data_IF_536247893601
#
_entry.id   IF_536247893601
#
_cell.length_a   1.000
_cell.length_b   1.000
_cell.length_c   1.000
_cell.angle_alpha   90.00
_cell.angle_beta   90.00
_cell.angle_gamma   90.00
#
_symmetry.space_group_name_H-M   'P 1'
#
loop_
_entity.id
_entity.type
_entity.pdbx_description
1 polymer ?
#
# COMPACT_ATOMS: atom_id res chain seq x y z
N UNK A 1 -16.15 -36.44 0.07
CA UNK A 1 -15.46 -35.61 -0.39
C UNK A 1 -16.09 -34.06 -0.39
N UNK A 2 -14.89 -33.34 0.55
CA UNK A 2 -15.34 -31.26 0.28
C UNK A 2 -15.84 -31.15 -0.73
N UNK A 3 -16.40 -30.48 -1.66
CA UNK A 3 -16.83 -30.05 -2.67
C UNK A 3 -15.38 -29.17 -2.88
N UNK A 4 -15.08 -29.09 -3.40
CA UNK A 4 -14.09 -28.08 -4.86
C UNK A 4 -14.09 -26.59 -3.92
N UNK A 5 -12.60 -26.28 -3.73
CA UNK A 5 -12.10 -25.17 -3.18
C UNK A 5 -12.41 -24.48 -4.48
N UNK A 6 -12.89 -23.36 -3.98
CA UNK A 6 -13.18 -21.81 -5.21
C UNK A 6 -11.57 -21.81 -6.35
N UNK A 7 -12.08 -21.63 -7.70
CA UNK A 7 -10.84 -21.29 -8.37
C UNK A 7 -10.03 -19.96 -7.87
N UNK A 8 -9.23 -19.49 -8.33
CA UNK A 8 -7.99 -18.47 -8.03
C UNK A 8 -8.33 -17.37 -8.15
N UNK A 9 -9.36 -17.21 -9.76
CA UNK A 9 -10.11 -16.14 -10.08
C UNK A 9 -11.49 -15.76 -9.03
N UNK A 10 -12.22 -17.14 -9.17
CA UNK A 10 -13.46 -16.38 -8.54
C UNK A 10 -13.07 -16.06 -6.60
N UNK A 11 -12.31 -16.57 -6.09
CA UNK A 11 -11.40 -15.76 -4.88
C UNK A 11 -11.05 -14.35 -4.60
N UNK A 12 -10.72 -14.17 -6.01
CA UNK A 12 -10.39 -12.61 -6.14
C UNK A 12 -11.36 -11.99 -6.68
N UNK A 13 -11.76 -12.08 -7.82
CA UNK A 13 -13.51 -11.79 -7.47
C UNK A 13 -13.99 -11.47 -6.24
N UNK A 14 -14.23 -12.05 -4.81
CA UNK A 14 -15.04 -12.40 -4.08
C UNK A 14 -13.98 -11.51 -2.85
N UNK A 15 -12.67 -11.45 -3.47
CA UNK A 15 -11.77 -10.77 -2.48
C UNK A 15 -12.23 -8.93 -2.78
N UNK A 16 -12.28 -8.94 -4.46
CA UNK A 16 -12.51 -7.33 -4.73
C UNK A 16 -13.79 -6.91 -4.22
N UNK A 17 -15.00 -7.93 -4.19
CA UNK A 17 -16.27 -7.89 -4.04
C UNK A 17 -16.04 -7.17 -2.07
N UNK A 18 -15.56 -7.94 -1.32
CA UNK A 18 -15.67 -7.75 -0.04
C UNK A 18 -14.91 -6.39 0.70
N UNK A 19 -13.72 -6.29 -0.43
CA UNK A 19 -12.85 -4.91 -0.25
C UNK A 19 -14.00 -3.52 -0.81
N UNK A 20 -14.59 -3.85 -1.99
CA UNK A 20 -15.17 -2.68 -2.11
C UNK A 20 -16.63 -1.97 -1.01
N UNK A 21 -17.01 -3.29 -0.91
CA UNK A 21 -18.18 -3.08 0.53
C UNK A 21 -17.59 -2.17 1.40
N UNK A 22 -16.40 -2.82 1.98
CA UNK A 22 -15.87 -2.85 3.32
C UNK A 22 -15.07 -0.93 3.42
N UNK A 23 -14.67 -0.87 2.03
CA UNK A 23 -14.36 0.27 1.73
C UNK A 23 -15.38 1.53 1.38
N UNK A 24 -16.52 1.13 1.27
CA UNK A 24 -18.07 1.96 1.02
C UNK A 24 -19.08 1.86 2.36
N UNK A 25 -18.04 1.36 3.18
CA UNK A 25 -19.41 0.93 3.75
C UNK A 25 -19.08 2.25 5.17
N UNK A 26 -20.24 2.76 5.65
CA UNK A 26 -20.20 4.28 6.67
C UNK A 26 -21.04 3.49 8.04
N UNK A 27 -20.47 3.24 9.50
CA UNK A 27 -20.65 3.21 10.37
C UNK A 27 -20.62 3.47 11.41
N UNK A 28 -21.37 4.58 12.25
CA UNK A 28 -21.58 4.86 13.60
C UNK A 28 -21.31 4.34 14.59
N UNK A 29 -21.54 3.04 14.36
CA UNK A 29 -21.24 2.51 15.64
C UNK A 29 -19.62 1.87 16.19
N UNK A 30 -18.81 2.10 16.44
CA UNK A 30 -17.36 1.75 16.91
C UNK A 30 -17.31 0.69 16.92
N UNK A 31 -17.86 -0.68 17.26
CA UNK A 31 -17.74 -1.97 17.31
C UNK A 31 -17.75 -2.12 15.53
N UNK A 32 -18.56 -2.00 14.60
CA UNK A 32 -18.77 -2.20 13.19
C UNK A 32 -17.09 -1.82 12.63
N UNK A 33 -16.57 -0.97 13.24
CA UNK A 33 -15.31 -0.33 12.49
C UNK A 33 -13.86 -1.40 12.86
N UNK A 34 -13.76 -2.53 13.74
CA UNK A 34 -13.04 -3.26 14.17
C UNK A 34 -13.71 -4.73 12.82
N UNK A 35 -14.79 -4.66 12.57
CA UNK A 35 -15.03 -5.75 11.68
C UNK A 35 -14.70 -5.51 10.30
N UNK A 36 -14.87 -4.36 9.96
CA UNK A 36 -14.95 -3.35 8.43
C UNK A 36 -13.53 -3.50 8.59
N UNK A 37 -12.49 -3.39 9.08
CA UNK A 37 -11.13 -3.44 9.16
C UNK A 37 -10.51 -4.81 8.49
N UNK A 38 -11.11 -5.73 9.77
CA UNK A 38 -10.54 -7.14 9.35
C UNK A 38 -11.18 -7.41 8.26
N UNK A 39 -12.26 -7.05 7.67
CA UNK A 39 -12.89 -7.56 6.32
C UNK A 39 -12.14 -7.04 5.26
N UNK A 40 -11.40 -6.08 5.14
CA UNK A 40 -10.77 -4.90 4.18
C UNK A 40 -9.27 -5.60 4.36
N UNK A 41 -8.62 -6.03 5.57
CA UNK A 41 -7.37 -6.16 5.32
C UNK A 41 -7.50 -7.97 5.13
N UNK A 42 -8.33 -8.64 4.96
CA UNK A 42 -8.37 -9.95 5.18
C UNK A 42 -8.52 -9.88 3.52
N UNK A 43 -9.74 -9.22 3.04
CA UNK A 43 -9.45 -9.03 1.43
C UNK A 43 -7.89 -8.54 0.47
N UNK A 44 -7.92 -7.30 1.09
CA UNK A 44 -6.68 -6.96 0.42
C UNK A 44 -5.06 -8.17 0.66
N UNK A 45 -5.03 -8.87 1.58
CA UNK A 45 -4.20 -10.15 1.57
C UNK A 45 -4.37 -10.99 0.35
N UNK A 46 -5.92 -11.25 0.26
CA UNK A 46 -6.03 -11.88 -0.83
C UNK A 46 -5.50 -11.75 -2.64
N UNK A 47 -6.16 -10.83 -2.23
CA UNK A 47 -5.78 -9.60 -3.67
C UNK A 47 -4.45 -9.52 -3.83
N UNK A 48 -3.70 -8.95 -3.00
CA UNK A 48 -2.41 -8.87 -3.17
C UNK A 48 -1.21 -9.98 -3.27
N UNK A 49 -1.55 -11.33 -2.57
CA UNK A 49 -1.05 -12.77 -2.73
C UNK A 49 -1.30 -13.15 -4.54
N UNK A 50 -2.66 -12.84 -5.11
CA UNK A 50 -2.84 -12.88 -6.29
C UNK A 50 -1.85 -12.02 -7.27
N UNK A 51 -1.65 -10.67 -7.11
CA UNK A 51 -1.67 -9.82 -7.66
C UNK A 51 -2.82 -9.21 -8.69
N UNK A 52 -3.74 -9.15 -7.97
CA UNK A 52 -5.05 -8.77 -8.56
C UNK A 52 -4.99 -7.26 -9.35
N UNK A 53 -4.09 -7.30 -10.41
CA UNK A 53 -4.09 -5.73 -10.79
C UNK A 53 -5.66 -5.06 -11.54
N UNK A 54 -6.79 -5.61 -11.55
CA UNK A 54 -8.10 -5.27 -12.22
C UNK A 54 -8.82 -4.58 -10.37
N UNK A 55 -8.20 -4.81 -9.75
CA UNK A 55 -8.80 -3.82 -8.90
C UNK A 55 -7.73 -2.84 -7.96
N UNK A 56 -6.62 -2.24 -8.85
CA UNK A 56 -5.98 -1.24 -9.15
C UNK A 56 -6.57 -0.21 -8.35
N UNK A 57 -7.43 0.42 -8.96
CA UNK A 57 -8.39 2.07 -8.67
C UNK A 57 -8.87 1.40 -7.01
N UNK A 58 -9.39 0.14 -6.57
CA UNK A 58 -9.98 -0.24 -5.56
C UNK A 58 -9.09 0.18 -4.33
N UNK A 59 -7.47 -0.69 -4.78
CA UNK A 59 -6.43 -0.94 -3.53
C UNK A 59 -6.03 0.51 -3.54
N UNK A 60 -5.82 1.54 -4.26
CA UNK A 60 -5.46 3.37 -4.11
C UNK A 60 -6.51 3.70 -3.28
N UNK A 61 -8.10 3.10 -3.82
CA UNK A 61 -8.45 3.89 -2.78
C UNK A 61 -8.53 3.85 -1.43
N UNK A 62 -8.47 2.03 -0.65
CA UNK A 62 -7.82 1.85 0.33
C UNK A 62 -7.33 2.22 0.96
N UNK A 63 -5.93 2.22 0.32
CA UNK A 63 -4.96 2.86 0.70
C UNK A 63 -4.71 4.37 1.48
N UNK A 64 -5.77 5.12 0.19
CA UNK A 64 -5.65 6.50 0.69
C UNK A 64 -6.47 6.61 2.34
N UNK A 65 -7.59 5.77 2.37
CA UNK A 65 -8.43 5.82 3.46
C UNK A 65 -7.29 5.43 4.83
N UNK A 66 -7.00 4.63 4.39
CA UNK A 66 -6.50 3.81 5.33
C UNK A 66 -5.06 4.77 6.08
N UNK A 67 -4.12 5.58 5.18
CA UNK A 67 -3.29 6.37 5.41
C UNK A 67 -4.25 7.95 6.41
N UNK A 68 -4.96 8.07 5.67
CA UNK A 68 -5.99 9.43 6.26
C UNK A 68 -6.28 8.45 8.26
N UNK A 69 -6.53 7.71 7.87
CA UNK A 69 -6.97 6.70 9.24
C UNK A 69 -5.67 6.20 10.49
N UNK A 70 -4.71 5.80 9.69
CA UNK A 70 -3.87 6.00 10.45
C UNK A 70 -3.09 7.26 11.00
N UNK A 71 -3.18 7.97 10.30
CA UNK A 71 -2.51 9.56 10.85
C UNK A 71 -3.32 10.32 12.30
N UNK A 72 -4.33 9.29 12.15
CA UNK A 72 -5.28 9.66 13.17
C UNK A 72 -5.31 8.22 14.57
N UNK A 73 -4.18 7.69 14.39
CA UNK A 73 -4.95 6.82 15.22
C UNK A 73 -5.76 5.63 15.05
N UNK A 74 -6.32 5.49 14.28
CA UNK A 74 -8.16 4.64 14.23
C UNK A 74 -7.29 3.58 13.22
N UNK A 75 -6.38 3.39 12.61
CA UNK A 75 -5.93 1.53 11.93
C UNK A 75 -4.37 1.63 12.52
N UNK A 76 -3.92 0.49 12.71
CA UNK A 76 -2.71 0.11 13.31
C UNK A 76 -1.89 0.15 12.38
N UNK A 77 -0.49 0.54 12.75
CA UNK A 77 0.32 0.23 11.67
C UNK A 77 0.57 -0.85 10.58
N UNK A 78 0.12 -2.22 11.51
CA UNK A 78 0.00 -3.40 10.78
C UNK A 78 -0.87 -3.10 9.37
N UNK A 79 -2.20 -3.18 9.96
CA UNK A 79 -2.97 -2.66 8.57
C UNK A 79 -3.08 -1.44 7.88
N UNK A 80 -1.67 -0.51 7.86
CA UNK A 80 -1.31 0.52 6.97
C UNK A 80 -0.36 -0.09 6.03
N UNK A 81 0.33 -1.01 6.79
CA UNK A 81 1.39 -2.18 5.90
C UNK A 81 1.03 -2.70 5.05
N UNK A 82 -0.19 -3.39 5.37
CA UNK A 82 -0.77 -3.97 4.32
C UNK A 82 -1.58 -3.70 3.40
N UNK A 83 -1.83 -1.82 3.59
CA UNK A 83 -2.88 -1.45 2.22
C UNK A 83 -1.70 -1.08 1.17
N UNK A 84 -0.34 -0.86 2.04
CA UNK A 84 1.16 -0.19 1.02
C UNK A 84 1.50 -1.41 -0.01
N UNK A 85 1.30 -2.48 0.52
CA UNK A 85 1.65 -4.12 0.19
C UNK A 85 0.84 -3.98 -1.20
N UNK A 86 -0.75 -4.02 -0.59
CA UNK A 86 -1.60 -3.94 -1.46
C UNK A 86 -1.60 -3.63 -3.16
N UNK A 87 -1.45 -2.27 -3.02
CA UNK A 87 -1.17 -0.99 -3.89
C UNK A 87 0.14 -1.80 -4.67
N UNK A 88 1.40 -2.04 -3.90
CA UNK A 88 2.22 -2.19 -4.57
C UNK A 88 2.66 -3.80 -5.02
N UNK A 89 1.60 -4.57 -4.96
CA UNK A 89 1.02 -5.99 -5.93
C UNK A 89 0.17 -5.78 -7.20
N UNK A 90 -0.39 -4.17 -7.32
CA UNK A 90 -0.90 -4.18 -8.11
C UNK A 90 -0.56 -4.18 -9.72
N UNK A 91 1.16 -3.88 -9.87
CA UNK A 91 1.67 -4.11 -11.02
C UNK A 91 1.18 -2.80 -12.12
N UNK A 92 0.71 -2.16 -11.37
CA UNK A 92 -0.17 -1.00 -12.40
C UNK A 92 0.64 0.58 -12.48
N UNK A 93 0.44 1.47 -13.33
CA UNK A 93 1.33 2.54 -13.66
C UNK A 93 0.76 3.84 -12.09
N UNK A 94 -0.91 3.75 -12.18
CA UNK A 94 -1.55 4.17 -11.25
C UNK A 94 -0.82 3.96 -9.55
N UNK A 95 -0.63 2.90 -9.52
CA UNK A 95 -0.22 2.35 -8.33
C UNK A 95 0.95 2.47 -7.75
N UNK A 96 1.93 2.91 -8.83
CA UNK A 96 3.25 3.18 -8.81
C UNK A 96 2.96 4.83 -8.93
N UNK A 97 2.03 5.68 -8.89
CA UNK A 97 1.93 7.08 -8.92
C UNK A 97 1.41 6.89 -7.66
N UNK A 98 0.49 6.58 -7.34
CA UNK A 98 0.23 6.58 -5.46
C UNK A 98 1.32 6.42 -4.66
N UNK A 99 2.13 5.40 -4.60
CA UNK A 99 3.04 5.05 -3.55
C UNK A 99 4.08 6.58 -4.06
N UNK A 100 4.78 6.29 -5.17
CA UNK A 100 5.65 8.07 -5.58
C UNK A 100 5.14 8.92 -4.73
N UNK A 101 3.68 9.09 -4.67
CA UNK A 101 3.31 10.68 -4.63
C UNK A 101 2.80 10.35 -2.66
N UNK A 102 3.02 9.26 -2.03
CA UNK A 102 3.26 9.07 -0.87
C UNK A 102 4.81 9.04 -0.57
N UNK A 103 5.69 8.72 -0.87
CA UNK A 103 6.81 9.24 -0.88
C UNK A 103 7.21 10.47 -0.67
N UNK A 104 6.37 11.09 -1.58
CA UNK A 104 6.85 12.22 -1.70
C UNK A 104 6.28 13.01 -0.45
N UNK A 105 5.23 13.07 -0.14
CA UNK A 105 4.89 12.94 1.11
C UNK A 105 5.97 13.01 2.38
N UNK A 106 6.16 11.96 2.31
CA UNK A 106 7.14 11.16 3.40
C UNK A 106 8.63 12.22 3.56
N UNK A 107 9.02 12.19 1.99
CA UNK A 107 10.63 13.12 1.74
C UNK A 107 10.33 14.63 2.17
N UNK A 108 9.40 15.42 1.99
CA UNK A 108 8.55 16.45 2.32
C UNK A 108 8.77 16.68 4.11
N UNK A 109 8.07 15.43 4.62
CA UNK A 109 8.39 15.51 6.31
C UNK A 109 9.51 15.19 6.43
N UNK A 110 10.26 14.66 6.29
CA UNK A 110 11.97 14.39 6.43
C UNK A 110 12.48 15.62 5.90
N UNK A 111 12.66 16.09 5.16
CA UNK A 111 13.23 17.46 4.64
C UNK A 111 13.30 18.73 5.83
N UNK A 112 11.82 18.87 6.20
CA UNK A 112 10.93 19.78 7.61
C UNK A 112 11.56 19.08 8.23
N UNK A 113 12.34 17.65 8.91
CA UNK A 113 13.17 17.67 9.96
C UNK A 113 12.18 16.96 11.34
N UNK A 114 10.59 16.56 10.11
CA UNK A 114 9.62 15.41 11.10
C UNK A 114 10.14 14.00 11.19
N UNK A 115 9.74 13.27 12.52
CA UNK A 115 10.11 11.93 12.35
C UNK A 115 9.07 11.49 11.12
N UNK A 116 9.37 10.58 11.05
CA UNK A 116 8.71 9.15 10.03
C UNK A 116 8.88 7.70 10.64
N UNK A 117 7.99 6.85 10.33
CA UNK A 117 8.45 5.88 10.44
C UNK A 117 8.93 4.52 9.30
N UNK A 118 10.35 4.78 10.26
CA UNK A 118 11.15 3.75 9.51
C UNK A 118 10.58 2.15 8.39
N UNK A 119 9.53 1.89 9.00
CA UNK A 119 8.90 0.91 8.83
C UNK A 119 7.77 0.87 7.25
N UNK A 120 7.41 2.30 7.10
CA UNK A 120 6.83 2.52 6.23
C UNK A 120 7.44 2.89 5.16
N UNK A 121 8.53 3.87 5.84
CA UNK A 121 9.09 4.44 4.61
C UNK A 121 9.71 3.25 3.68
N UNK A 122 10.47 2.03 4.58
CA UNK A 122 11.13 0.77 3.60
C UNK A 122 10.07 0.48 2.89
N UNK A 123 8.83 0.07 3.13
CA UNK A 123 7.35 -0.74 2.78
C UNK A 123 7.19 0.30 1.27
N UNK A 124 6.97 1.37 1.46
CA UNK A 124 6.96 2.04 0.38
C UNK A 124 7.99 2.04 -0.89
N UNK A 125 9.30 2.23 -0.46
CA UNK A 125 10.16 2.47 -1.43
C UNK A 125 10.55 0.72 -2.10
N UNK A 126 10.34 -0.39 -1.14
CA UNK A 126 10.26 -1.51 -1.78
C UNK A 126 9.70 -1.71 -2.89
N UNK A 127 8.04 -1.70 -2.02
CA UNK A 127 7.11 -1.98 -3.36
C UNK A 127 7.16 -1.06 -4.25
N UNK A 128 7.66 0.59 -4.43
CA UNK A 128 8.14 1.42 -5.68
C UNK A 128 8.91 0.39 -6.60
N UNK A 129 9.96 -0.30 -5.74
CA UNK A 129 10.83 -0.95 -6.43
C UNK A 129 10.63 -2.13 -7.33
N UNK A 130 9.53 -2.66 -6.45
CA UNK A 130 8.27 -3.95 -7.11
C UNK A 130 8.01 -3.95 -8.33
N UNK A 131 7.04 -2.58 -8.12
CA UNK A 131 6.48 -1.95 -9.23
C UNK A 131 7.41 -1.35 -10.43
N UNK A 132 8.47 -0.87 -10.28
CA UNK A 132 9.75 -1.11 -11.36
C UNK A 132 9.14 0.31 -12.21
N UNK A 133 8.30 1.13 -11.83
CA UNK A 133 7.56 2.56 -12.74
C UNK A 133 8.25 3.81 -13.22
N UNK A 134 8.79 4.32 -14.03
CA UNK A 134 9.59 5.59 -13.76
C UNK A 134 9.42 6.85 -13.07
N UNK A 135 7.79 6.21 -12.95
CA UNK A 135 7.54 7.54 -12.20
C UNK A 135 7.70 7.92 -10.73
N UNK A 136 8.73 6.98 -10.33
CA UNK A 136 9.06 6.67 -8.92
C UNK A 136 10.44 7.30 -8.76
N UNK A 137 11.44 7.55 -10.12
CA UNK A 137 12.55 7.79 -9.46
C UNK A 137 13.11 9.02 -9.48
N UNK A 138 12.27 10.16 -9.60
CA UNK A 138 13.01 11.25 -8.60
C UNK A 138 12.65 11.37 -7.39
N UNK A 139 11.60 10.56 -6.57
CA UNK A 139 11.23 10.80 -6.08
C UNK A 139 12.31 9.42 -5.03
N UNK A 140 12.62 8.31 -5.05
CA UNK A 140 13.58 7.46 -4.90
C UNK A 140 15.11 8.37 -5.09
N UNK A 141 15.30 8.89 -5.67
CA UNK A 141 16.67 9.73 -5.99
C UNK A 141 16.58 10.87 -4.93
N UNK A 142 15.81 11.04 -4.29
CA UNK A 142 15.89 12.23 -3.39
C UNK A 142 16.33 11.69 -2.21
N UNK A 143 15.71 10.52 -1.87
CA UNK A 143 16.18 9.90 -0.63
C UNK A 143 17.54 10.04 -0.29
N UNK A 144 18.38 10.32 -1.39
CA UNK A 144 20.21 9.85 -0.75
C UNK A 144 20.01 10.98 -0.68
N UNK A 145 19.47 12.49 -0.30
CA UNK A 145 19.82 14.08 0.03
C UNK A 145 18.86 14.17 1.20
N UNK A 146 18.11 13.38 2.22
CA UNK A 146 17.95 13.55 3.08
C UNK A 146 18.34 12.90 4.27
N UNK A 147 17.71 12.83 5.31
CA UNK A 147 18.32 12.59 6.33
C UNK A 147 17.57 11.32 6.69
N UNK A 148 17.90 10.06 5.98
CA UNK A 148 16.91 8.94 6.25
C UNK A 148 18.04 8.06 6.69
N UNK A 149 18.25 7.13 7.58
CA UNK A 149 18.98 6.07 7.62
C UNK A 149 19.70 5.46 6.67
N UNK A 150 20.48 4.77 6.85
CA UNK A 150 21.45 4.04 5.43
C UNK A 150 20.60 2.95 5.26
N UNK A 151 19.89 2.53 6.22
CA UNK A 151 18.76 1.35 5.40
C UNK A 151 17.60 1.30 4.44
N UNK A 152 16.93 2.47 4.83
CA UNK A 152 16.01 3.78 3.62
C UNK A 152 16.81 3.85 2.47
N UNK A 153 18.04 4.60 2.57
CA UNK A 153 18.94 4.96 1.68
C UNK A 153 19.52 3.45 0.76
N UNK A 154 19.79 2.36 1.86
CA UNK A 154 20.32 1.55 0.46
C UNK A 154 18.67 0.85 -0.10
N UNK A 155 17.74 0.31 0.42
CA UNK A 155 16.05 0.20 0.01
C UNK A 155 16.29 1.17 -1.27
N UNK A 156 16.45 2.21 -1.64
CA UNK A 156 15.80 3.56 -2.32
C UNK A 156 17.03 2.99 -3.20
N UNK A 157 18.40 2.89 -3.41
CA UNK A 157 18.96 2.23 -4.68
C UNK A 157 18.70 1.27 -5.42
N UNK A 158 18.58 -0.11 -4.25
CA UNK A 158 17.83 -1.26 -4.96
C UNK A 158 16.86 -0.94 -5.57
N UNK A 159 16.04 -0.41 -4.98
CA UNK A 159 14.85 0.11 -5.58
C UNK A 159 15.14 0.95 -7.21
N UNK A 160 15.49 1.95 -7.40
CA UNK A 160 16.09 2.75 -8.53
C UNK A 160 16.79 1.66 -9.26
N UNK A 161 17.74 0.92 -9.05
CA UNK A 161 18.32 -0.45 -10.10
C UNK A 161 17.18 -1.49 -10.67
N UNK A 162 15.89 -1.13 -10.27
CA UNK A 162 14.53 -2.52 -10.58
C UNK A 162 13.60 -1.18 -11.57
N UNK A 163 14.10 -0.08 -11.79
CA UNK A 163 12.87 0.88 -12.71
C UNK A 163 13.27 0.63 -13.99
N UNK A 164 12.04 0.46 -14.74
CA UNK A 164 11.84 0.49 -16.18
C UNK A 164 11.92 1.18 -16.84
N UNK A 165 12.19 1.62 -18.31
CA UNK A 165 11.93 2.90 -18.55
C UNK A 165 11.23 2.94 -19.85
#
# INVERSE_FOLDING_TARGET
AWPDALSTEKRADLAEAALSVGVSYQSSVPADQAFIVALRTSAARELTTRAWQKASPLAIKHFYDFQLQYNRGQVSKSDFLEAIALVGAMGTTEAAQALALYLQLINTETEQGKSFDEQIALAVVTNLGRLGDKTAFDYLLYIGYLQYPESVKKAARDALQKLRW
#
